data_IF_455874063921
#
_entry.id   IF_455874063921
#
_cell.length_a   1.000
_cell.length_b   1.000
_cell.length_c   1.000
_cell.angle_alpha   90.00
_cell.angle_beta   90.00
_cell.angle_gamma   90.00
#
_symmetry.space_group_name_H-M   'P 1'
#
loop_
_entity.id
_entity.type
_entity.pdbx_description
1 polymer ?
#
# COMPACT_ATOMS: atom_id res chain seq x y z
N UNK A 1 11.55 8.12 -21.37
CA UNK A 1 11.02 7.56 -20.20
C UNK A 1 9.41 7.36 -20.26
N UNK A 2 9.42 5.47 -19.57
CA UNK A 2 8.35 5.05 -19.14
C UNK A 2 7.08 6.29 -18.67
N UNK A 3 5.82 6.40 -18.95
CA UNK A 3 4.92 6.70 -18.14
C UNK A 3 4.89 5.92 -16.95
N UNK A 4 4.57 6.38 -15.75
CA UNK A 4 3.66 5.58 -14.47
C UNK A 4 2.84 4.59 -15.06
N UNK A 5 2.97 3.45 -14.84
CA UNK A 5 2.05 2.39 -15.39
C UNK A 5 2.06 2.12 -16.80
N UNK A 6 3.70 2.35 -17.16
CA UNK A 6 3.79 1.47 -18.57
C UNK A 6 3.31 0.42 -18.61
N UNK A 7 2.90 0.00 -20.24
CA UNK A 7 2.66 -1.29 -20.77
C UNK A 7 3.25 -2.18 -20.41
N UNK A 8 3.17 -2.94 -19.78
CA UNK A 8 4.06 -4.17 -19.55
C UNK A 8 3.09 -5.31 -20.37
N UNK A 9 2.06 -5.25 -21.66
CA UNK A 9 1.18 -6.19 -22.24
C UNK A 9 2.19 -7.25 -23.32
N UNK A 10 3.48 -6.83 -23.76
CA UNK A 10 4.40 -7.38 -24.22
C UNK A 10 5.19 -8.26 -23.52
N UNK A 11 5.37 -8.64 -22.00
CA UNK A 11 5.98 -9.45 -21.66
C UNK A 11 5.26 -10.35 -20.76
N UNK A 12 5.95 -11.36 -20.64
CA UNK A 12 5.48 -12.83 -19.64
C UNK A 12 6.04 -12.99 -18.19
N UNK A 13 7.26 -11.41 -18.53
CA UNK A 13 7.30 -11.04 -16.40
C UNK A 13 6.76 -10.84 -15.44
N UNK A 14 6.48 -11.75 -14.87
CA UNK A 14 5.52 -11.35 -13.31
C UNK A 14 5.91 -10.19 -12.29
N UNK A 15 7.40 -9.94 -12.75
CA UNK A 15 7.64 -8.64 -11.94
C UNK A 15 7.60 -7.58 -12.66
N UNK A 16 7.87 -7.18 -14.20
CA UNK A 16 7.43 -6.58 -14.90
C UNK A 16 6.06 -6.34 -15.02
N UNK A 17 4.92 -6.79 -15.02
CA UNK A 17 3.81 -6.89 -14.56
C UNK A 17 3.32 -6.03 -13.65
N UNK A 18 3.81 -6.79 -12.36
CA UNK A 18 3.88 -6.44 -11.05
C UNK A 18 4.10 -4.92 -11.05
N UNK A 19 5.30 -4.59 -11.60
CA UNK A 19 5.63 -2.99 -11.31
C UNK A 19 5.06 -1.88 -11.91
N UNK A 20 4.68 -2.63 -13.08
CA UNK A 20 3.52 -1.69 -14.17
C UNK A 20 2.58 -0.99 -13.43
N UNK A 21 1.71 -2.57 -12.29
CA UNK A 21 0.67 -1.74 -11.75
C UNK A 21 0.90 -1.22 -10.64
N UNK A 22 1.47 -1.47 -9.88
CA UNK A 22 1.81 -1.31 -8.00
C UNK A 22 3.85 -0.88 -7.97
N UNK A 23 4.57 -0.57 -9.31
CA UNK A 23 6.27 -0.13 -8.68
C UNK A 23 5.89 1.12 -8.61
N UNK A 24 5.12 2.39 -8.53
CA UNK A 24 5.66 3.66 -8.45
C UNK A 24 5.72 4.00 -6.57
N UNK A 25 6.02 4.99 -6.54
CA UNK A 25 6.76 5.14 -4.93
C UNK A 25 5.00 5.39 -4.04
N UNK A 26 4.40 6.38 -5.17
CA UNK A 26 2.65 6.68 -4.34
C UNK A 26 1.97 5.68 -3.97
N UNK A 27 1.84 4.56 -5.12
CA UNK A 27 0.95 3.82 -4.77
C UNK A 27 1.46 2.43 -3.85
N UNK A 28 2.86 2.25 -3.53
CA UNK A 28 2.82 1.33 -2.52
C UNK A 28 2.95 2.06 -1.30
N UNK A 29 3.44 3.27 -1.20
CA UNK A 29 2.93 3.83 -0.03
C UNK A 29 1.50 3.81 -0.01
N UNK A 30 0.81 4.25 -0.42
CA UNK A 30 -1.34 3.87 -0.44
C UNK A 30 -1.80 2.83 0.08
N UNK A 31 -1.19 1.85 -0.95
CA UNK A 31 -1.23 0.46 -0.12
C UNK A 31 -0.87 0.23 1.16
N UNK A 32 0.29 0.56 1.32
CA UNK A 32 0.60 0.90 2.88
C UNK A 32 -0.32 1.34 4.01
N UNK A 33 -1.07 2.14 3.51
CA UNK A 33 -1.99 2.99 4.88
C UNK A 33 -2.91 2.30 4.81
N UNK A 34 -3.77 2.51 3.89
CA UNK A 34 -4.86 0.94 3.12
C UNK A 34 -4.50 -0.09 4.17
N UNK A 35 -3.19 -0.86 3.79
CA UNK A 35 -3.31 -2.04 5.31
C UNK A 35 -3.33 -1.63 6.31
N UNK A 36 -2.55 -0.84 6.64
CA UNK A 36 -2.73 0.03 8.20
C UNK A 36 -4.40 0.41 8.42
N UNK A 37 -5.15 0.64 7.90
CA UNK A 37 -6.42 0.71 8.24
C UNK A 37 -6.83 2.19 7.81
N UNK A 38 -5.83 3.28 7.54
CA UNK A 38 -6.30 4.38 6.95
C UNK A 38 -7.51 4.20 5.97
N UNK A 39 -8.67 4.80 5.57
CA UNK A 39 -9.03 4.50 4.70
C UNK A 39 -9.97 5.70 4.16
N UNK A 40 -10.08 7.34 4.90
CA UNK A 40 -10.46 8.00 4.08
C UNK A 40 -9.40 8.98 3.27
N UNK A 41 -9.87 9.58 2.77
CA UNK A 41 -9.13 10.75 1.85
C UNK A 41 -7.59 11.73 2.39
N UNK A 42 -8.09 12.34 3.79
CA UNK A 42 -7.73 13.13 4.46
C UNK A 42 -6.44 12.21 5.04
N UNK A 43 -6.66 11.33 5.88
CA UNK A 43 -5.90 10.13 6.74
C UNK A 43 -4.81 10.02 4.99
N UNK A 44 -4.99 9.44 4.22
CA UNK A 44 -4.36 8.87 3.54
C UNK A 44 -3.66 9.69 2.86
N UNK A 45 -4.05 11.46 2.37
CA UNK A 45 -2.81 12.22 2.01
C UNK A 45 -1.65 13.04 3.19
N UNK A 46 -2.58 12.86 4.37
CA UNK A 46 -1.70 13.36 5.69
C UNK A 46 -0.55 12.43 5.54
N UNK A 47 -0.88 10.86 5.66
CA UNK A 47 0.27 10.10 5.94
C UNK A 47 1.29 9.50 4.72
N UNK A 48 0.96 9.64 3.33
CA UNK A 48 1.48 9.43 2.41
C UNK A 48 2.21 10.61 2.17
N UNK A 49 2.02 11.78 2.52
CA UNK A 49 2.60 13.19 2.03
C UNK A 49 2.59 13.75 0.45
N UNK A 50 1.36 12.74 0.01
CA UNK A 50 1.17 12.62 -1.58
C UNK A 50 0.61 14.42 -1.39
N UNK A 51 0.32 15.11 -2.91
CA UNK A 51 -0.18 15.91 -3.33
C UNK A 51 -2.16 15.58 -3.29
N UNK A 52 -2.52 16.74 -2.82
CA UNK A 52 -4.25 16.00 -3.77
C UNK A 52 -4.48 15.55 -5.06
N UNK A 53 -3.84 15.75 -6.06
CA UNK A 53 -4.20 15.75 -7.60
C UNK A 53 -3.34 14.72 -7.59
N UNK A 54 -1.98 14.30 -7.10
CA UNK A 54 -1.36 12.47 -7.22
C UNK A 54 -2.67 11.93 -6.16
N UNK A 55 -2.96 12.00 -5.11
CA UNK A 55 -3.52 10.90 -4.91
C UNK A 55 -4.82 10.55 -5.10
N UNK A 56 -5.40 11.48 -6.14
CA UNK A 56 -6.78 11.05 -6.51
C UNK A 56 -6.38 10.53 -7.51
N UNK A 57 -5.55 10.81 -8.38
CA UNK A 57 -5.31 9.80 -9.55
C UNK A 57 -4.65 8.50 -9.43
N UNK A 58 -3.67 7.99 -8.32
CA UNK A 58 -3.55 7.05 -7.69
C UNK A 58 -4.77 6.34 -7.34
N UNK A 59 -6.01 6.74 -6.52
CA UNK A 59 -7.51 6.01 -5.74
C UNK A 59 -7.60 5.72 -7.31
N UNK A 60 -8.08 7.05 -8.36
CA UNK A 60 -8.53 6.47 -9.64
C UNK A 60 -8.08 4.77 -10.18
N UNK A 61 -6.47 5.08 -9.99
CA UNK A 61 -6.05 3.81 -10.96
C UNK A 61 -6.40 2.98 -9.79
N UNK A 62 -5.85 2.46 -8.77
CA UNK A 62 -5.71 1.44 -7.90
C UNK A 62 -7.55 1.03 -7.84
N UNK A 63 -8.31 1.74 -8.09
CA UNK A 63 -9.65 1.23 -8.40
C UNK A 63 -9.98 0.49 -9.51
N UNK A 64 -9.63 1.17 -10.70
CA UNK A 64 -9.90 0.77 -11.93
C UNK A 64 -9.03 -0.45 -12.61
N UNK A 65 -7.75 -0.80 -11.48
CA UNK A 65 -7.20 -1.64 -12.03
C UNK A 65 -7.49 -3.13 -10.56
N UNK A 66 -8.96 -2.90 -9.59
CA UNK A 66 -9.32 -3.62 -8.90
C UNK A 66 -8.72 -3.84 -7.71
N UNK A 67 -7.71 -3.02 -7.35
CA UNK A 67 -7.15 -3.11 -5.93
C UNK A 67 -7.75 -2.80 -4.97
N UNK A 68 -8.62 -1.50 -5.15
CA UNK A 68 -9.38 -0.73 -4.25
C UNK A 68 -10.52 -0.94 -4.42
N UNK A 69 -11.28 -1.15 -3.55
CA UNK A 69 -13.25 -0.55 -3.78
C UNK A 69 -13.31 1.30 -3.17
N UNK A 70 -13.89 1.62 -3.36
CA UNK A 70 -14.44 3.37 -2.69
C UNK A 70 -15.95 2.90 -2.53
N UNK A 71 -16.25 3.47 -1.12
CA UNK A 71 -17.19 3.18 -0.25
C UNK A 71 -17.72 4.03 0.15
N UNK A 72 -19.28 4.44 0.04
CA UNK A 72 -19.78 5.99 0.56
C UNK A 72 -19.81 5.41 2.32
N UNK A 73 -19.49 6.45 2.78
CA UNK A 73 -19.37 6.04 4.54
C UNK A 73 -21.29 6.96 4.92
N UNK A 74 -20.92 8.30 4.34
CA UNK A 74 -21.71 9.55 4.64
C UNK A 74 -22.68 9.88 3.37
N UNK A 75 -23.89 10.50 3.68
CA UNK A 75 -24.91 10.60 2.50
C UNK A 75 -24.95 12.07 2.13
N UNK A 76 -24.84 12.77 3.86
CA UNK A 76 -24.75 14.11 3.47
C UNK A 76 -23.53 14.98 4.29
N UNK A 77 -22.50 15.86 4.24
CA UNK A 77 -21.91 15.49 2.25
C UNK A 77 -22.02 14.06 1.88
N UNK A 78 -21.79 13.79 0.74
CA UNK A 78 -21.49 12.63 0.20
C UNK A 78 -19.33 12.24 0.46
N UNK A 79 -19.51 11.62 1.20
CA UNK A 79 -18.11 10.97 1.60
C UNK A 79 -17.94 9.59 1.31
N UNK A 80 -16.55 9.33 0.54
CA UNK A 80 -16.45 7.80 0.59
C UNK A 80 -14.79 7.34 1.03
N UNK A 81 -14.80 6.03 1.40
CA UNK A 81 -13.89 5.68 2.00
C UNK A 81 -13.16 4.38 1.16
N UNK A 82 -12.03 4.30 1.27
CA UNK A 82 -11.22 3.44 0.25
C UNK A 82 -10.93 2.05 1.40
N UNK A 83 -11.13 0.57 0.94
CA UNK A 83 -10.49 -0.49 1.34
C UNK A 83 -10.09 -1.40 -0.04
N UNK A 84 -8.91 -1.95 0.83
CA UNK A 84 -8.23 -3.35 -0.29
C UNK A 84 -9.18 -4.57 -0.40
N UNK A 85 -9.01 -4.93 -2.01
CA UNK A 85 -10.06 -5.69 -2.25
C UNK A 85 -9.39 -6.90 -1.91
N UNK A 86 -9.58 -8.24 -2.26
CA UNK A 86 -8.80 -9.47 -2.31
C UNK A 86 -7.32 -9.50 -3.05
N UNK A 87 -7.33 -8.93 -4.10
CA UNK A 87 -6.12 -8.44 -4.96
C UNK A 87 -5.48 -7.42 -4.24
N UNK A 88 -6.03 -6.49 -3.90
CA UNK A 88 -5.15 -5.45 -3.20
C UNK A 88 -4.30 -6.03 -1.96
N UNK A 89 -5.27 -7.04 -0.95
CA UNK A 89 -4.23 -7.58 -0.03
C UNK A 89 -3.37 -8.43 -0.39
N UNK A 90 -3.21 -9.51 -1.52
CA UNK A 90 -2.44 -10.39 -1.43
C UNK A 90 -1.35 -9.36 -2.07
N UNK A 91 -1.59 -8.40 -1.75
CA UNK A 91 0.24 -7.54 -2.24
C UNK A 91 0.57 -7.30 -0.56
N UNK A 92 0.03 -7.36 0.31
CA UNK A 92 0.63 -6.84 2.11
C UNK A 92 1.95 -7.94 1.96
N UNK A 93 1.78 -8.99 1.67
CA UNK A 93 2.93 -9.65 1.79
C UNK A 93 4.64 -9.01 0.87
N UNK A 94 4.01 -8.66 0.07
CA UNK A 94 5.35 -7.69 -0.82
C UNK A 94 5.82 -6.64 0.21
N UNK A 95 4.48 -5.96 0.66
CA UNK A 95 4.96 -4.76 1.75
C UNK A 95 5.96 -5.38 2.94
N UNK A 96 5.64 -6.42 3.67
CA UNK A 96 6.21 -6.86 4.52
C UNK A 96 8.22 -6.91 3.81
N UNK A 97 8.11 -7.93 2.69
CA UNK A 97 9.37 -7.51 1.97
C UNK A 97 10.26 -5.86 1.91
N UNK A 98 8.86 -5.26 1.38
CA UNK A 98 9.89 -3.74 1.56
C UNK A 98 10.36 -3.43 2.15
N UNK A 99 9.63 -3.92 3.60
CA UNK A 99 9.85 -3.27 5.10
C UNK A 99 10.87 -3.71 5.53
N UNK A 100 11.15 -5.05 5.43
CA UNK A 100 12.45 -6.02 5.98
C UNK A 100 13.53 -5.72 5.07
N UNK A 101 13.26 -5.10 4.18
CA UNK A 101 14.69 -4.25 3.00
C UNK A 101 15.14 -2.94 3.56
N UNK A 102 14.22 -1.95 4.10
CA UNK A 102 14.27 -0.67 4.42
C UNK A 102 14.92 -0.95 5.81
N UNK A 103 14.12 -1.38 6.76
CA UNK A 103 14.40 -1.72 7.83
C UNK A 103 16.35 -2.40 8.02
N UNK A 104 16.87 -3.27 7.06
CA UNK A 104 17.89 -3.39 7.00
C UNK A 104 19.06 -2.63 6.64
N UNK A 105 18.50 -2.10 4.98
CA UNK A 105 19.51 -1.14 4.63
C UNK A 105 19.27 0.24 4.29
N UNK A 106 17.81 0.80 4.92
CA UNK A 106 17.90 2.26 4.80
C UNK A 106 17.51 3.51 5.17
N UNK A 107 18.28 2.62 7.02
CA UNK A 107 18.37 3.70 7.46
C UNK A 107 19.17 3.09 8.96
N UNK A 108 19.60 4.06 9.70
CA UNK A 108 20.93 4.34 10.20
C UNK A 108 20.41 2.98 11.40
N UNK A 109 22.16 2.52 11.65
CA UNK A 109 22.34 1.17 12.50
C UNK A 109 21.22 1.76 14.07
N UNK A 110 21.10 2.52 14.74
CA UNK A 110 20.87 3.13 15.55
C UNK A 110 19.31 3.92 15.78
N UNK A 111 19.04 3.68 14.76
CA UNK A 111 17.22 4.34 14.65
C UNK A 111 16.75 2.76 15.20
N UNK A 112 15.63 3.19 16.00
CA UNK A 112 14.57 2.37 16.25
C UNK A 112 13.67 2.13 15.14
N UNK A 113 12.96 0.91 15.12
CA UNK A 113 12.00 0.11 14.19
C UNK A 113 11.01 0.84 13.83
N UNK A 114 10.27 1.39 13.21
CA UNK A 114 9.80 2.65 12.48
C UNK A 114 8.33 2.13 13.38
N UNK A 115 7.67 1.04 12.54
CA UNK A 115 6.70 0.33 12.57
C UNK A 115 6.78 -0.86 13.45
N UNK A 116 5.78 -1.62 14.47
CA UNK A 116 5.84 -2.95 14.69
C UNK A 116 4.75 -3.50 14.34
N UNK A 117 4.41 -4.35 13.73
CA UNK A 117 3.34 -5.32 13.56
C UNK A 117 2.30 -6.18 14.34
N UNK A 118 1.56 -6.38 14.80
CA UNK A 118 1.25 -7.35 16.03
C UNK A 118 -0.36 -8.51 15.22
N UNK A 119 0.07 -9.87 15.46
CA UNK A 119 -0.90 -10.43 14.87
C UNK A 119 -2.05 -10.17 15.49
N UNK A 120 -3.51 -9.68 14.88
CA UNK A 120 -4.63 -9.52 15.21
C UNK A 120 -5.33 -10.91 16.65
N UNK A 121 -5.22 -11.88 16.21
CA UNK A 121 -6.00 -12.82 17.11
C UNK A 121 -5.34 -13.79 17.79
N UNK A 122 -3.72 -13.42 18.17
CA UNK A 122 -2.85 -14.12 18.88
C UNK A 122 -2.21 -13.22 19.81
N UNK A 123 -2.14 -11.63 19.33
CA UNK A 123 -1.07 -10.63 20.22
C UNK A 123 -0.01 -10.70 19.89
N UNK A 124 0.80 -11.53 19.27
CA UNK A 124 2.37 -11.82 18.87
C UNK A 124 2.88 -10.81 17.35
N UNK A 125 3.91 -10.71 17.74
CA UNK A 125 4.93 -9.61 17.38
C UNK A 125 4.88 -10.36 15.60
N UNK A 126 4.66 -9.12 14.55
CA UNK A 126 5.00 -10.09 13.42
C UNK A 126 6.13 -9.43 13.16
N UNK A 127 7.43 -10.75 12.50
CA UNK A 127 8.98 -10.13 12.17
C UNK A 127 9.30 -9.74 11.09
N UNK A 128 10.01 -9.14 10.81
CA UNK A 128 10.62 -9.16 9.15
C UNK A 128 10.26 -9.86 8.29
N UNK A 129 9.80 -11.21 8.10
CA UNK A 129 9.78 -12.08 7.91
C UNK A 129 8.25 -12.73 7.56
N UNK A 130 7.54 -11.73 8.32
CA UNK A 130 5.87 -11.81 8.25
C UNK A 130 5.62 -12.80 9.26
N UNK A 131 6.34 -13.56 9.49
CA UNK A 131 5.76 -15.14 10.84
C UNK A 131 5.45 -14.32 12.22
N UNK A 132 4.40 -14.85 12.97
CA UNK A 132 3.98 -14.60 13.93
C UNK A 132 5.38 -14.89 14.88
N UNK A 133 5.58 -14.29 16.00
CA UNK A 133 6.54 -14.52 16.95
C UNK A 133 5.70 -15.30 18.29
N UNK A 134 4.52 -15.47 17.97
CA UNK A 134 3.62 -15.91 19.13
C UNK A 134 3.81 -17.62 19.33
#
# INVERSE_FOLDING_TARGET
>A
MTEPGGDASGTLCPIARSSALVGDRWTILLVRELSLGSTRFDQLLTQTGATPQMLTSRLRRLEADGMIVREPYSQRPLRHEYRLTAKGRDFIPVLFAFRAFGEKWCKAEAEPMAVRTFHRECGGEVGLDGECTA
#
